data_IF_243451588451
#
_entry.id   IF_243451588451
#
_cell.length_a   1.000
_cell.length_b   1.000
_cell.length_c   1.000
_cell.angle_alpha   90.00
_cell.angle_beta   90.00
_cell.angle_gamma   90.00
#
_symmetry.space_group_name_H-M   'P 1'
#
loop_
_entity.id
_entity.type
_entity.pdbx_description
1 polymer ?
#
# COMPACT_ATOMS: atom_id res chain seq x y z
N UNK A 1 -4.45 -1.59 -6.61
CA UNK A 1 -3.25 -2.85 -6.46
C UNK A 1 -4.24 -3.97 -5.03
N UNK A 2 -4.14 -3.76 -4.24
CA UNK A 2 -5.11 -4.25 -3.20
C UNK A 2 -6.22 -5.70 -3.62
N UNK A 3 -6.88 -4.37 -3.76
CA UNK A 3 -8.50 -4.88 -4.47
C UNK A 3 -8.23 -5.91 -5.87
N UNK A 4 -7.06 -5.67 -6.81
CA UNK A 4 -6.51 -6.69 -7.96
C UNK A 4 -6.10 -8.10 -7.62
N UNK A 5 -5.22 -7.71 -6.40
CA UNK A 5 -4.67 -8.89 -5.95
C UNK A 5 -5.76 -10.08 -5.42
N UNK A 6 -6.67 -9.45 -4.70
CA UNK A 6 -7.33 -10.16 -3.98
C UNK A 6 -8.95 -10.97 -5.06
N UNK A 7 -8.96 -9.95 -5.82
CA UNK A 7 -10.18 -10.53 -7.06
C UNK A 7 -8.96 -11.24 -7.81
N UNK A 8 -8.09 -11.92 -7.89
CA UNK A 8 -7.40 -12.57 -8.97
C UNK A 8 -6.76 -13.84 -8.24
N UNK A 9 -6.99 -13.78 -6.84
CA UNK A 9 -6.03 -14.78 -5.74
C UNK A 9 -7.12 -15.35 -4.63
N UNK A 10 -7.07 -16.50 -4.42
CA UNK A 10 -7.86 -17.32 -3.48
C UNK A 10 -7.33 -17.13 -1.89
N UNK A 11 -5.75 -16.72 -1.59
CA UNK A 11 -5.06 -16.43 -0.74
C UNK A 11 -5.67 -15.80 0.16
N UNK A 12 -5.52 -15.20 1.26
CA UNK A 12 -6.19 -14.06 2.33
C UNK A 12 -5.06 -12.65 1.92
N UNK A 13 -5.47 -11.80 1.62
CA UNK A 13 -4.58 -10.01 1.51
C UNK A 13 -5.48 -9.06 2.24
N UNK A 14 -4.68 -8.58 3.15
CA UNK A 14 -4.95 -7.85 3.91
C UNK A 14 -4.09 -5.88 3.61
N UNK A 15 -4.83 -4.93 3.32
CA UNK A 15 -4.21 -3.65 3.68
C UNK A 15 -4.20 -3.12 4.75
N UNK A 16 -3.26 -2.81 5.32
CA UNK A 16 -3.10 -2.24 6.99
C UNK A 16 -2.99 -0.58 6.51
N UNK A 17 -3.72 0.36 7.61
CA UNK A 17 -3.55 1.80 7.60
C UNK A 17 -2.41 1.88 8.17
N UNK A 18 -0.58 1.94 8.66
CA UNK A 18 -0.14 2.38 8.79
C UNK A 18 0.54 4.11 9.10
N UNK A 19 -0.12 5.07 8.69
CA UNK A 19 0.10 6.18 7.84
C UNK A 19 -0.57 6.94 9.68
N UNK A 20 0.47 7.66 10.21
CA UNK A 20 0.69 8.18 11.15
C UNK A 20 -0.04 10.01 11.59
N UNK A 21 -0.43 10.25 10.06
CA UNK A 21 -0.57 11.74 9.65
C UNK A 21 -2.45 11.37 9.38
N UNK A 22 -3.29 10.42 10.44
CA UNK A 22 -4.77 9.68 10.02
C UNK A 22 -4.98 9.66 8.31
N UNK A 23 -4.53 7.93 8.22
CA UNK A 23 -5.06 7.23 7.17
C UNK A 23 -6.04 7.37 7.34
N UNK A 24 -6.49 7.36 5.21
CA UNK A 24 -8.16 7.41 5.18
C UNK A 24 -8.30 6.27 4.36
N UNK A 25 -7.21 4.92 4.33
CA UNK A 25 -7.24 3.76 3.80
C UNK A 25 -9.08 2.79 3.94
N UNK A 26 -9.26 3.13 4.34
CA UNK A 26 -10.44 2.14 5.27
C UNK A 26 -11.88 3.12 5.16
N UNK A 27 -11.57 4.21 4.21
CA UNK A 27 -12.64 5.46 3.63
C UNK A 27 -13.06 4.44 2.11
N UNK A 28 -12.26 3.80 1.81
CA UNK A 28 -11.92 3.77 0.08
C UNK A 28 -12.91 2.30 0.02
N UNK A 29 -13.52 1.52 1.34
CA UNK A 29 -14.28 0.31 1.31
C UNK A 29 -15.50 0.79 2.53
N UNK A 30 -16.35 -0.03 2.10
CA UNK A 30 -18.19 0.15 3.00
C UNK A 30 -17.31 -0.65 4.33
N UNK A 31 -17.04 0.47 5.62
CA UNK A 31 -16.70 0.16 7.04
C UNK A 31 -17.88 -0.81 8.04
N UNK A 32 -17.18 -2.39 8.15
CA UNK A 32 -18.12 -3.20 8.97
C UNK A 32 -17.36 -3.15 10.39
N UNK A 33 -16.61 -2.46 10.44
CA UNK A 33 -16.10 -2.23 12.28
C UNK A 33 -15.81 -0.96 12.34
N UNK A 34 -15.43 -0.44 13.68
CA UNK A 34 -14.80 0.77 14.27
C UNK A 34 -13.66 0.59 14.49
N UNK A 35 -12.72 -0.84 14.69
CA UNK A 35 -11.48 -1.44 14.79
C UNK A 35 -10.53 -0.70 14.16
N UNK A 36 -9.62 -0.09 14.92
CA UNK A 36 -8.17 0.03 14.23
C UNK A 36 -6.88 -0.53 14.42
N UNK A 37 -5.59 -0.32 13.92
CA UNK A 37 -4.58 -0.67 14.53
C UNK A 37 -4.08 -0.47 15.75
N UNK A 38 -5.04 0.47 16.33
CA UNK A 38 -4.30 0.15 18.06
C UNK A 38 -5.48 -0.55 18.60
N UNK A 39 -6.46 -1.11 18.46
CA UNK A 39 -7.35 -2.16 18.80
C UNK A 39 -6.85 -3.35 19.16
N UNK A 40 -5.97 -3.80 17.11
CA UNK A 40 -5.50 -5.04 17.39
C UNK A 40 -3.90 -5.09 18.23
N UNK A 41 -3.52 -4.01 18.52
CA UNK A 41 -2.31 -3.64 19.30
C UNK A 41 -3.05 -4.27 21.09
N UNK A 42 -3.89 -3.57 21.64
CA UNK A 42 -4.71 -3.53 22.82
C UNK A 42 -5.03 -5.24 22.97
N UNK A 43 -5.47 -5.72 22.04
CA UNK A 43 -5.93 -7.14 21.86
C UNK A 43 -4.91 -8.11 21.82
N UNK A 44 -3.96 -7.93 21.30
CA UNK A 44 -2.96 -8.68 20.48
C UNK A 44 -3.14 -10.05 21.61
N UNK A 45 -3.10 -10.34 22.59
CA UNK A 45 -2.78 -11.46 23.43
C UNK A 45 -4.38 -12.35 23.23
N UNK A 46 -5.59 -11.64 23.40
CA UNK A 46 -6.39 -12.45 23.06
C UNK A 46 -6.93 -12.74 21.59
N UNK A 47 -6.34 -12.76 20.38
CA UNK A 47 -6.17 -12.78 19.30
C UNK A 47 -5.73 -14.29 19.07
N UNK A 48 -6.49 -15.24 18.85
CA UNK A 48 -5.70 -16.87 19.20
C UNK A 48 -6.36 -17.18 18.05
N UNK A 49 -7.02 -17.01 16.98
CA UNK A 49 -7.33 -16.96 15.73
C UNK A 49 -7.78 -16.24 14.20
N UNK A 50 -7.79 -16.74 13.11
CA UNK A 50 -8.57 -15.84 11.69
C UNK A 50 -9.74 -14.83 12.05
N UNK A 51 -10.33 -15.69 13.01
CA UNK A 51 -11.74 -15.25 13.67
C UNK A 51 -11.73 -14.02 14.24
N UNK A 52 -11.19 -14.13 15.15
CA UNK A 52 -10.86 -13.09 15.93
C UNK A 52 -10.30 -11.56 15.66
N UNK A 53 -8.90 -11.88 15.14
CA UNK A 53 -8.24 -10.81 13.51
C UNK A 53 -9.83 -9.82 12.83
N UNK A 54 -10.52 -11.54 12.03
CA UNK A 54 -11.07 -10.62 10.71
C UNK A 54 -12.20 -9.75 11.68
N UNK A 55 -12.90 -9.95 12.64
CA UNK A 55 -13.58 -9.22 13.19
C UNK A 55 -13.29 -7.83 13.57
N UNK A 56 -11.93 -7.63 13.70
CA UNK A 56 -11.37 -5.45 13.70
C UNK A 56 -11.04 -5.00 12.11
N UNK A 57 -11.75 -6.14 11.12
CA UNK A 57 -10.90 -5.32 9.53
C UNK A 57 -12.13 -5.19 9.04
N UNK A 58 -12.26 -4.48 8.24
CA UNK A 58 -13.63 -4.40 6.76
C UNK A 58 -13.11 -4.90 5.74
N UNK A 59 -14.17 -5.99 5.11
CA UNK A 59 -13.88 -6.66 4.07
C UNK A 59 -14.27 -5.74 2.77
N UNK A 60 -14.11 -5.76 1.67
CA UNK A 60 -14.54 -5.25 0.13
C UNK A 60 -15.30 -6.70 -0.64
N UNK A 61 -15.71 -5.87 -1.57
CA UNK A 61 -16.24 -6.92 -2.53
C UNK A 61 -15.62 -7.80 -3.11
N UNK A 62 -14.04 -7.79 -3.18
CA UNK A 62 -12.98 -8.66 -3.85
C UNK A 62 -12.47 -9.87 -2.42
N UNK A 63 -12.71 -9.43 -1.65
CA UNK A 63 -12.28 -10.02 -0.40
C UNK A 63 -10.93 -9.55 0.27
N UNK A 64 -10.62 -8.43 -0.08
CA UNK A 64 -9.50 -7.42 0.25
C UNK A 64 -9.60 -7.14 1.63
N UNK A 65 -8.92 -7.41 2.76
CA UNK A 65 -9.34 -6.83 4.58
C UNK A 65 -8.48 -5.72 4.76
N UNK A 66 -9.26 -4.93 5.06
CA UNK A 66 -8.46 -3.26 5.34
C UNK A 66 -8.79 -3.09 6.86
N UNK A 67 -7.33 -2.99 7.68
CA UNK A 67 -7.30 -2.49 8.62
C UNK A 67 -7.28 -0.85 8.92
N UNK A 68 -7.55 -0.52 9.75
CA UNK A 68 -7.71 1.41 9.44
C UNK A 68 -7.19 1.56 10.12
N UNK A 69 -6.11 2.60 10.29
CA UNK A 69 -5.45 3.62 11.41
C UNK A 69 -6.20 4.36 12.44
N UNK A 70 -5.64 5.13 13.24
CA UNK A 70 -6.56 5.70 14.37
C UNK A 70 -7.19 6.77 13.74
N UNK A 71 -8.60 7.33 14.28
CA UNK A 71 -9.22 8.60 13.37
C UNK A 71 -8.81 9.73 14.78
N UNK A 72 -8.25 9.72 15.63
CA UNK A 72 -7.91 10.53 16.50
C UNK A 72 -6.38 10.84 16.32
N UNK A 73 -5.69 11.97 15.37
CA UNK A 73 -4.79 12.69 15.69
C UNK A 73 -3.60 12.12 16.55
N UNK A 74 -3.57 12.78 17.86
CA UNK A 74 -3.20 11.93 19.57
C UNK A 74 -2.47 10.23 19.78
N UNK A 75 -3.67 9.69 18.84
CA UNK A 75 -3.51 8.48 18.78
C UNK A 75 -2.80 7.84 17.70
N UNK A 76 -2.96 8.56 16.90
CA UNK A 76 -2.74 8.21 14.88
C UNK A 76 -0.70 8.40 15.50
N UNK A 77 -0.69 9.47 15.44
CA UNK A 77 0.76 10.07 15.98
C UNK A 77 1.53 9.29 17.12
N UNK A 78 0.81 8.49 18.01
CA UNK A 78 1.44 7.55 19.06
C UNK A 78 1.67 6.20 19.01
N UNK A 79 1.46 5.93 17.41
CA UNK A 79 1.65 4.55 16.77
C UNK A 79 2.85 4.42 16.71
N UNK A 80 3.65 3.53 17.00
CA UNK A 80 5.13 3.56 16.86
C UNK A 80 5.34 2.11 16.13
N UNK A 81 6.74 2.23 16.20
CA UNK A 81 7.74 0.77 15.44
C UNK A 81 6.82 -0.16 16.07
N UNK A 82 6.46 -0.25 17.61
CA UNK A 82 6.87 -1.99 17.94
C UNK A 82 5.30 -2.31 18.32
N UNK A 83 4.09 -0.86 17.95
CA UNK A 83 2.93 -1.03 17.77
C UNK A 83 2.69 -1.54 16.25
N UNK A 84 3.55 -1.29 15.26
CA UNK A 84 3.60 -1.45 14.06
C UNK A 84 4.15 -3.02 13.96
N UNK A 85 4.88 -3.68 14.52
CA UNK A 85 5.72 -5.11 14.66
C UNK A 85 4.36 -5.89 15.08
N UNK A 86 3.90 -5.84 16.53
CA UNK A 86 3.07 -5.96 16.94
C UNK A 86 1.54 -6.79 15.83
N UNK A 87 1.39 -5.46 15.17
CA UNK A 87 0.30 -5.63 13.95
C UNK A 87 0.61 -6.44 12.70
N UNK A 88 1.82 -6.27 12.52
CA UNK A 88 2.59 -7.19 11.25
C UNK A 88 3.06 -7.99 11.22
N UNK A 89 3.30 -8.65 12.74
CA UNK A 89 3.23 -10.30 13.34
C UNK A 89 2.03 -11.17 13.07
N UNK A 90 0.39 -10.20 13.95
CA UNK A 90 -0.28 -11.24 13.77
C UNK A 90 -0.68 -11.28 12.53
N UNK A 91 -0.96 -10.16 11.32
CA UNK A 91 -1.27 -10.04 10.59
C UNK A 91 -0.63 -11.38 9.66
N UNK A 92 0.69 -11.39 9.72
CA UNK A 92 1.48 -12.89 8.76
C UNK A 92 1.44 -13.65 8.92
N UNK A 93 0.33 -14.19 10.07
CA UNK A 93 0.09 -15.54 10.84
C UNK A 93 -1.62 -15.50 9.88
N UNK A 94 -1.91 -14.77 9.33
CA UNK A 94 -3.14 -15.06 8.86
C UNK A 94 -3.23 -14.56 7.00
N UNK A 95 -2.29 -14.10 6.79
CA UNK A 95 -2.66 -13.47 5.61
C UNK A 95 -1.41 -13.70 5.12
N UNK A 96 -1.34 -13.65 3.49
CA UNK A 96 -0.13 -14.55 2.32
C UNK A 96 -0.01 -13.07 1.89
N UNK A 97 -0.54 -12.20 2.03
CA UNK A 97 -0.06 -10.83 1.53
C UNK A 97 0.09 -9.70 2.41
N UNK A 98 0.50 -8.91 2.85
CA UNK A 98 -0.06 -7.97 3.76
C UNK A 98 0.77 -6.69 3.33
N UNK A 99 -0.17 -5.55 2.78
CA UNK A 99 -0.24 -4.37 2.04
C UNK A 99 0.03 -3.47 3.22
N UNK A 100 1.33 -2.67 3.05
CA UNK A 100 1.26 -1.19 3.97
C UNK A 100 0.92 0.04 3.26
N UNK A 101 0.06 1.04 4.06
CA UNK A 101 0.25 1.97 3.83
C UNK A 101 0.71 3.18 4.70
N UNK A 102 1.90 3.67 3.99
CA UNK A 102 2.72 4.06 4.94
C UNK A 102 2.47 5.58 5.37
N UNK A 103 1.75 5.97 4.30
CA UNK A 103 1.79 7.80 4.07
C UNK A 103 2.35 8.48 3.41
N UNK A 104 3.72 9.38 3.95
CA UNK A 104 4.43 10.28 3.44
C UNK A 104 5.58 10.43 4.39
N UNK A 105 5.65 10.07 5.55
CA UNK A 105 6.64 10.62 6.56
C UNK A 105 7.53 9.46 6.57
N UNK A 106 8.51 9.22 5.85
CA UNK A 106 9.67 8.74 5.42
C UNK A 106 10.69 8.39 6.99
N UNK A 107 10.56 9.17 7.74
CA UNK A 107 11.24 8.94 8.80
C UNK A 107 10.30 8.84 9.98
N UNK A 108 9.53 8.95 9.98
CA UNK A 108 8.70 7.72 11.19
C UNK A 108 9.23 6.76 11.26
N UNK A 109 9.32 6.41 12.63
CA UNK A 109 9.61 5.22 13.57
C UNK A 109 8.59 3.90 12.46
N UNK A 110 7.04 3.88 12.50
CA UNK A 110 6.62 3.04 11.81
C UNK A 110 7.13 2.98 10.08
N UNK A 111 7.74 4.06 9.58
CA UNK A 111 8.38 3.63 7.90
C UNK A 111 9.64 2.81 8.34
N UNK A 112 10.17 2.87 9.09
CA UNK A 112 12.03 1.92 9.95
C UNK A 112 11.27 0.50 9.60
N UNK A 113 10.20 0.02 10.49
CA UNK A 113 9.86 -0.63 11.02
C UNK A 113 9.60 -1.72 9.73
N UNK A 114 8.47 -0.86 8.82
CA UNK A 114 7.88 -1.33 7.58
C UNK A 114 9.14 -2.01 6.52
N UNK A 115 10.09 -0.97 6.40
CA UNK A 115 10.82 -1.10 5.32
C UNK A 115 11.93 -2.25 5.99
N UNK A 116 11.85 -2.76 7.29
CA UNK A 116 12.75 -3.52 7.61
C UNK A 116 12.25 -5.26 7.51
N UNK A 117 10.87 -4.95 7.17
CA UNK A 117 9.97 -6.03 7.22
C UNK A 117 10.18 -6.16 5.28
N UNK A 118 9.70 -5.37 4.45
CA UNK A 118 9.38 -5.28 3.10
C UNK A 118 9.83 -5.97 2.50
N UNK A 119 9.20 -7.14 1.36
CA UNK A 119 9.74 -8.19 0.57
C UNK A 119 9.04 -6.72 -1.04
N UNK A 120 9.16 -6.25 -0.87
CA UNK A 120 8.97 -5.27 -2.00
C UNK A 120 8.42 -3.95 -1.63
N UNK A 121 8.26 -2.74 -2.29
CA UNK A 121 8.31 -1.23 -2.32
C UNK A 121 7.44 -1.20 -4.15
N UNK A 122 6.17 -0.36 -3.47
CA UNK A 122 6.21 0.35 -4.49
C UNK A 122 5.94 2.51 -3.93
N UNK A 123 6.24 2.52 -5.14
CA UNK A 123 6.79 4.11 -4.68
C UNK A 123 5.75 4.95 -5.34
N UNK A 124 5.00 5.56 -4.59
CA UNK A 124 3.66 6.09 -6.01
C UNK A 124 3.85 7.56 -6.22
N UNK A 125 3.69 8.19 -7.10
CA UNK A 125 4.50 9.66 -7.62
C UNK A 125 2.80 9.72 -8.43
N UNK A 126 2.96 11.18 -8.22
CA UNK A 126 1.92 11.93 -9.40
C UNK A 126 2.58 11.96 -10.64
N UNK A 127 1.68 12.48 -11.54
CA UNK A 127 1.87 13.22 -13.23
C UNK A 127 2.81 14.37 -13.21
N UNK A 128 2.88 15.31 -12.28
CA UNK A 128 3.81 16.18 -12.18
C UNK A 128 4.95 16.28 -11.87
N UNK A 129 5.77 17.09 -12.12
CA UNK A 129 7.59 17.30 -12.30
C UNK A 129 7.91 17.47 -10.41
N UNK A 130 6.84 18.27 -9.82
CA UNK A 130 7.19 18.47 -8.10
C UNK A 130 7.22 16.70 -7.61
N UNK A 131 5.88 16.09 -8.26
CA UNK A 131 5.57 15.10 -7.59
C UNK A 131 6.66 13.93 -7.76
N UNK A 132 7.34 13.98 -9.38
CA UNK A 132 8.42 13.33 -9.33
C UNK A 132 9.86 13.20 -8.60
N UNK A 133 9.93 14.82 -8.21
CA UNK A 133 11.06 15.08 -7.93
C UNK A 133 11.05 14.38 -6.25
N UNK A 134 9.74 14.71 -5.46
CA UNK A 134 9.75 14.18 -4.20
C UNK A 134 9.75 12.47 -4.44
N UNK A 135 9.17 12.08 -5.53
CA UNK A 135 9.26 10.32 -5.45
C UNK A 135 10.92 10.10 -5.54
N UNK A 136 11.52 10.83 -6.49
CA UNK A 136 13.07 10.41 -6.47
C UNK A 136 13.86 10.41 -5.54
N UNK A 137 13.74 12.11 -4.67
CA UNK A 137 14.49 12.13 -3.40
C UNK A 137 14.00 10.98 -2.24
N UNK A 138 12.78 10.50 -2.66
CA UNK A 138 12.70 9.02 -1.50
C UNK A 138 13.22 8.25 -1.91
N UNK A 139 13.69 8.05 -3.38
CA UNK A 139 14.34 6.46 -3.73
C UNK A 139 15.70 6.76 -3.29
N UNK A 140 16.54 8.04 -3.55
CA UNK A 140 17.74 8.66 -3.22
C UNK A 140 18.31 8.34 -1.49
N UNK A 141 16.73 8.97 -0.56
CA UNK A 141 17.06 8.47 0.83
C UNK A 141 17.16 7.10 0.86
N UNK A 142 16.44 6.63 0.46
CA UNK A 142 16.35 4.84 0.35
C UNK A 142 17.66 4.37 -0.08
N UNK A 143 18.32 4.30 -0.92
CA UNK A 143 19.58 3.86 -1.34
C UNK A 143 20.98 4.44 -0.15
N UNK A 144 20.88 5.94 0.27
CA UNK A 144 21.14 6.36 0.82
C UNK A 144 21.41 5.60 2.99
N UNK A 145 20.27 4.92 2.80
CA UNK A 145 19.60 4.35 4.38
C UNK A 145 19.83 2.97 4.26
N UNK A 146 20.77 2.11 2.98
CA UNK A 146 20.81 1.25 3.08
C UNK A 146 19.45 0.02 2.64
N UNK A 147 18.80 0.77 1.88
CA UNK A 147 17.82 0.08 1.47
C UNK A 147 17.96 -0.12 -0.58
N UNK A 148 19.15 0.08 -1.06
CA UNK A 148 19.00 0.05 -1.89
C UNK A 148 19.01 -1.45 -3.00
N UNK A 149 18.83 -2.52 -2.44
CA UNK A 149 18.30 -3.59 -2.89
C UNK A 149 16.45 -3.52 -2.84
N UNK A 150 16.11 -2.66 -2.29
CA UNK A 150 14.36 -2.54 -2.04
C UNK A 150 13.97 -1.72 -3.23
N UNK A 151 14.98 -0.51 -3.26
CA UNK A 151 14.94 0.83 -4.78
C UNK A 151 15.29 -0.58 -5.95
N UNK A 152 16.14 -1.17 -6.01
CA UNK A 152 16.07 -1.83 -7.21
C UNK A 152 15.22 -2.37 -7.75
N UNK A 153 14.55 -2.91 -6.96
CA UNK A 153 13.40 -4.18 -7.34
C UNK A 153 11.81 -3.71 -6.94
N UNK A 154 11.84 -2.21 -6.77
CA UNK A 154 11.14 -1.11 -6.00
C UNK A 154 10.15 -1.33 -7.88
N UNK A 155 8.24 -1.13 -7.60
CA UNK A 155 7.94 -0.64 -9.10
C UNK A 155 7.31 1.25 -8.38
N UNK A 156 7.59 1.65 -9.46
CA UNK A 156 6.92 3.17 -9.55
C UNK A 156 5.95 3.10 -9.85
N UNK A 157 4.58 3.64 -9.53
CA UNK A 157 2.91 3.56 -9.79
C UNK A 157 3.10 4.92 -9.72
N UNK A 158 2.59 5.46 -11.37
CA UNK A 158 2.60 7.17 -11.96
C UNK A 158 0.89 6.96 -11.94
N UNK A 159 0.66 7.77 -11.02
CA UNK A 159 -1.05 8.05 -10.80
C UNK A 159 -1.04 9.23 -11.53
N UNK A 160 -2.14 9.09 -12.58
CA UNK A 160 -2.42 10.63 -13.35
C UNK A 160 -3.72 10.49 -12.49
N UNK A 161 -4.05 11.11 -11.51
CA UNK A 161 -5.35 11.72 -10.70
C UNK A 161 -6.22 12.70 -11.36
N UNK A 162 -5.02 13.34 -12.60
CA UNK A 162 -6.02 14.81 -13.20
C UNK A 162 -6.14 14.43 -14.48
N UNK A 163 -6.96 14.49 -15.01
CA UNK A 163 -7.57 14.70 -16.73
C UNK A 163 -6.55 15.77 -17.34
N UNK A 164 -5.84 15.11 -18.19
CA UNK A 164 -5.35 16.35 -19.11
C UNK A 164 -3.47 16.49 -18.89
N UNK A 165 -3.00 15.22 -18.27
CA UNK A 165 -1.94 15.22 -18.10
C UNK A 165 -0.88 14.96 -19.19
N UNK A 166 0.19 15.63 -20.12
CA UNK A 166 0.41 15.31 -20.98
C UNK A 166 1.51 14.19 -21.11
N UNK A 167 1.20 13.50 -21.95
CA UNK A 167 1.94 12.05 -22.43
C UNK A 167 3.12 12.41 -22.53
N UNK A 168 3.69 13.04 -23.05
CA UNK A 168 5.07 14.13 -22.90
C UNK A 168 5.91 13.96 -21.69
N UNK A 169 5.04 14.78 -20.80
CA UNK A 169 6.01 14.95 -19.41
C UNK A 169 5.55 13.69 -18.76
N UNK A 170 5.18 12.49 -19.38
CA UNK A 170 4.81 11.47 -18.51
C UNK A 170 6.41 10.73 -18.63
N UNK A 171 6.74 10.72 -20.24
CA UNK A 171 7.61 9.79 -20.41
C UNK A 171 9.36 10.47 -20.14
N UNK A 172 8.97 11.93 -19.85
CA UNK A 172 10.05 13.14 -19.03
C UNK A 172 10.17 12.18 -17.59
N UNK A 173 9.47 12.05 -17.35
CA UNK A 173 9.08 11.91 -15.62
C UNK A 173 9.60 10.24 -15.32
N UNK A 174 9.19 9.58 -16.80
CA UNK A 174 9.55 7.76 -16.37
C UNK A 174 10.99 7.69 -16.65
N UNK A 175 11.45 8.46 -17.69
CA UNK A 175 13.13 8.62 -17.80
C UNK A 175 13.76 8.69 -16.16
N UNK A 176 13.06 9.36 -15.49
CA UNK A 176 14.07 9.77 -14.14
C UNK A 176 14.33 8.34 -12.90
N UNK A 177 12.97 7.75 -13.37
CA UNK A 177 12.92 6.03 -12.46
C UNK A 177 13.49 5.25 -13.31
N UNK A 178 13.86 5.24 -14.89
CA UNK A 178 14.02 4.08 -15.46
C UNK A 178 15.41 3.09 -15.19
N UNK A 179 16.39 3.89 -14.68
CA UNK A 179 17.56 3.55 -14.43
C UNK A 179 17.65 3.27 -12.70
N UNK A 180 16.75 3.20 -12.23
CA UNK A 180 16.60 2.99 -10.69
C UNK A 180 16.04 1.93 -9.99
N UNK A 181 14.79 1.91 -10.73
CA UNK A 181 13.56 0.98 -10.42
C UNK A 181 13.60 -0.06 -11.16
N UNK A 182 12.67 -1.24 -10.97
CA UNK A 182 12.54 -2.35 -11.64
C UNK A 182 11.26 -2.41 -12.68
N UNK A 183 10.32 -1.80 -12.63
CA UNK A 183 9.41 -1.17 -13.25
C UNK A 183 8.64 0.22 -13.32
N UNK A 184 7.77 0.55 -13.90
CA UNK A 184 6.87 1.64 -13.53
C UNK A 184 5.73 1.38 -14.46
N UNK A 185 4.56 1.75 -13.52
CA UNK A 185 2.99 1.60 -13.80
C UNK A 185 2.34 2.67 -14.08
N UNK A 186 1.54 3.07 -15.05
CA UNK A 186 1.05 4.25 -15.08
C UNK A 186 -0.62 3.85 -14.74
N UNK A 187 -1.47 4.42 -13.99
CA UNK A 187 -2.49 4.45 -13.50
C UNK A 187 -3.36 5.51 -14.08
N UNK A 188 -4.33 4.99 -15.05
CA UNK A 188 -4.77 6.13 -15.63
C UNK A 188 -5.92 6.96 -14.66
N UNK A 189 -6.28 8.44 -15.53
CA UNK A 189 -7.55 8.68 -14.18
C UNK A 189 -8.29 8.00 -14.44
N UNK A 190 -9.16 7.74 -13.18
CA UNK A 190 -10.41 7.37 -13.29
C UNK A 190 -11.44 7.91 -12.13
N UNK A 191 -12.43 8.11 -12.63
CA UNK A 191 -13.19 9.38 -11.78
C UNK A 191 -13.60 8.96 -10.34
N UNK A 192 -13.79 7.04 -10.34
CA UNK A 192 -14.19 6.69 -9.35
C UNK A 192 -12.98 6.89 -7.92
N UNK A 193 -11.28 6.19 -8.86
CA UNK A 193 -10.54 6.66 -7.82
C UNK A 193 -10.54 8.26 -7.62
N UNK A 194 -10.39 9.29 -8.76
CA UNK A 194 -10.41 10.41 -8.54
C UNK A 194 -11.71 11.48 -6.83
N UNK A 195 -12.24 10.71 -6.59
CA UNK A 195 -13.27 11.23 -6.19
C UNK A 195 -13.48 10.90 -4.19
N UNK A 196 -12.18 9.88 -4.50
CA UNK A 196 -11.89 9.90 -3.08
C UNK A 196 -12.20 9.07 -2.22
N UNK A 197 -13.65 8.14 -2.43
CA UNK A 197 -15.02 7.22 -1.97
C UNK A 197 -14.70 5.93 -1.89
N UNK A 198 -15.50 5.35 -1.28
CA UNK A 198 -15.90 3.51 -1.25
C UNK A 198 -15.34 3.53 -3.30
N UNK A 199 -14.54 2.31 -3.01
CA UNK A 199 -14.28 1.92 -4.67
C UNK A 199 -14.64 0.94 -4.78
N UNK A 200 -15.36 0.40 -5.43
CA UNK A 200 -16.21 -0.80 -6.38
C UNK A 200 -14.84 -1.19 -7.33
N UNK A 201 -14.44 -1.93 -7.48
CA UNK A 201 -13.40 -2.20 -7.89
C UNK A 201 -14.05 -3.11 -9.60
N UNK A 202 -14.88 -3.64 -9.73
CA UNK A 202 -15.93 -3.84 -10.60
C UNK A 202 -16.03 -2.83 -11.67
N UNK A 203 -16.43 -1.51 -11.00
CA UNK A 203 -16.70 -0.78 -12.24
C UNK A 203 -16.16 0.13 -12.03
N UNK A 204 -14.83 0.05 -11.87
CA UNK A 204 -13.63 1.00 -12.45
C UNK A 204 -13.69 0.64 -14.11
N UNK A 205 -13.14 1.67 -14.66
CA UNK A 205 -12.35 1.36 -16.04
C UNK A 205 -11.91 0.20 -16.45
N UNK A 206 -11.99 -0.47 -17.58
CA UNK A 206 -11.36 -1.48 -17.43
C UNK A 206 -9.75 -1.14 -18.01
N UNK A 207 -9.49 -0.48 -18.70
CA UNK A 207 -7.74 0.41 -18.15
C UNK A 207 -7.47 0.63 -17.18
N UNK A 208 -8.14 0.79 -15.78
CA UNK A 208 -7.88 1.19 -15.00
C UNK A 208 -7.27 -0.18 -14.19
N UNK A 209 -8.40 -1.09 -14.28
CA UNK A 209 -7.94 -2.40 -13.78
C UNK A 209 -7.08 -2.87 -14.16
N UNK A 210 -6.90 -2.78 -15.79
CA UNK A 210 -5.34 -3.53 -15.84
C UNK A 210 -4.72 -3.08 -15.36
N UNK A 211 -4.50 -1.87 -15.24
CA UNK A 211 -3.12 -1.12 -14.57
C UNK A 211 -2.71 -1.65 -13.45
N UNK A 212 -3.95 -1.97 -12.43
CA UNK A 212 -4.00 -2.36 -11.32
C UNK A 212 -3.51 -3.66 -11.21
N UNK A 213 -3.87 -4.76 -11.78
CA UNK A 213 -3.67 -6.13 -12.09
C UNK A 213 -2.20 -6.00 -12.54
N UNK A 214 -2.05 -5.25 -13.44
CA UNK A 214 -0.32 -5.31 -14.37
C UNK A 214 0.37 -4.86 -12.91
N UNK A 215 0.08 -4.00 -11.94
CA UNK A 215 0.77 -3.55 -10.38
C UNK A 215 0.92 -4.76 -9.65
N UNK A 216 -0.17 -5.35 -9.88
CA UNK A 216 -0.12 -6.88 -8.64
C UNK A 216 0.63 -7.34 -9.12
N UNK A 217 0.95 -8.22 -10.26
CA UNK A 217 1.40 -9.54 -10.72
C UNK A 217 2.89 -8.31 -10.67
N UNK A 218 3.54 -7.72 -11.16
CA UNK A 218 4.61 -7.34 -10.95
C UNK A 218 5.06 -7.30 -10.03
N UNK A 219 4.30 -6.93 -8.79
CA UNK A 219 4.92 -6.85 -7.05
C UNK A 219 4.86 -8.14 -6.87
N UNK A 220 3.89 -9.50 -7.13
CA UNK A 220 4.21 -10.67 -6.89
C UNK A 220 5.35 -11.08 -7.52
N UNK A 221 5.24 -10.79 -8.60
CA UNK A 221 6.71 -11.55 -9.38
C UNK A 221 8.59 -10.85 -8.70
N UNK A 222 8.25 -10.21 -8.11
CA UNK A 222 9.40 -9.27 -7.49
C UNK A 222 9.77 -9.38 -5.88
N UNK A 223 8.82 -10.61 -5.15
CA UNK A 223 8.53 -11.52 -4.05
C UNK A 223 9.89 -12.47 -4.04
N UNK A 224 9.96 -12.76 -3.09
CA UNK A 224 11.16 -13.76 -2.97
C UNK A 224 10.65 -15.08 -3.20
N UNK A 225 11.54 -15.90 -4.07
CA UNK A 225 10.74 -17.36 -4.35
C UNK A 225 10.39 -18.43 -3.33
N UNK A 226 10.66 -17.85 -2.14
CA UNK A 226 9.98 -18.62 -0.73
C UNK A 226 8.88 -18.24 -0.20
N UNK A 227 8.65 -16.77 -1.10
CA UNK A 227 7.03 -16.40 -0.66
C UNK A 227 6.29 -16.30 -1.74
N UNK A 228 6.72 -17.13 -3.09
CA UNK A 228 5.72 -16.80 -4.02
C UNK A 228 5.18 -18.20 -4.32
N UNK A 229 5.26 -19.74 -3.49
CA UNK A 229 4.75 -20.50 -3.12
C UNK A 229 3.83 -20.76 -2.10
N UNK A 230 3.40 -19.87 -1.44
CA UNK A 230 2.49 -20.04 -0.18
C UNK A 230 1.21 -18.74 -1.51
#
# INVERSE_FOLDING_TARGET
>A
MGMAMADAREDRIIAVDANPDRGTLSERVSKQTRSTVRDVVTKAASIGGFTDFSALVSRDETRLDILASDTDPLLSEAFDENDYNVVADLAARFYSIVLTDCGTGIVHSVMRATLQRADSIVIVSGGSVDEARLASETLTWLEANGYGDLVRNAIVALNTATQGTSLVKLEEIESHFRSRVREIVRIPYDPQLAAGSVVSFKDLKPITRLAARTLAALVVEGLPAERRAR
#
